data_IF_195374657469
#
_entry.id   IF_195374657469
#
_cell.length_a   1.000
_cell.length_b   1.000
_cell.length_c   1.000
_cell.angle_alpha   90.00
_cell.angle_beta   90.00
_cell.angle_gamma   90.00
#
_symmetry.space_group_name_H-M   'P 1'
#
loop_
_entity.id
_entity.type
_entity.pdbx_description
1 polymer ?
#
# COMPACT_ATOMS: atom_id res chain seq x y z
N UNK A 1 9.38 5.92 -10.14
CA UNK A 1 8.32 5.96 -9.66
C UNK A 1 6.81 5.55 -9.80
N UNK A 2 6.48 4.74 -9.29
CA UNK A 2 4.84 4.01 -9.54
C UNK A 2 3.59 4.24 -8.34
N UNK A 3 2.27 4.34 -8.63
CA UNK A 3 1.41 4.00 -7.47
C UNK A 3 0.50 3.07 -8.19
N UNK A 4 0.22 2.30 -7.31
CA UNK A 4 -0.73 1.47 -6.89
C UNK A 4 -1.93 1.32 -5.96
N UNK A 5 -3.74 1.37 -6.13
CA UNK A 5 -4.07 1.48 -5.16
C UNK A 5 -5.83 0.67 -5.80
N UNK A 6 -6.23 0.52 -4.51
CA UNK A 6 -8.13 0.16 -4.95
C UNK A 6 -8.58 0.51 -3.90
N UNK A 7 -10.09 0.93 -4.38
CA UNK A 7 -11.21 0.64 -3.30
C UNK A 7 -11.21 -0.40 -2.65
N UNK A 8 -11.52 -0.79 -1.39
CA UNK A 8 -11.82 -1.63 -0.24
C UNK A 8 -13.05 -2.37 -1.16
N UNK A 9 -12.69 -4.49 -1.34
CA UNK A 9 -13.24 -5.11 -1.10
C UNK A 9 -13.85 -4.53 -2.97
N UNK A 10 -13.28 -3.51 -3.65
CA UNK A 10 -13.43 -3.63 -5.20
C UNK A 10 -12.08 -4.89 -5.99
N UNK A 11 -12.48 -5.58 -6.90
CA UNK A 11 -11.13 -6.22 -7.69
C UNK A 11 -10.54 -5.63 -8.65
N UNK A 12 -10.58 -4.50 -9.12
CA UNK A 12 -10.05 -3.49 -10.10
C UNK A 12 -8.94 -3.01 -9.17
N UNK A 13 -7.60 -2.91 -9.40
CA UNK A 13 -6.39 -2.39 -9.25
C UNK A 13 -6.24 -1.40 -9.83
N UNK A 14 -6.25 -0.20 -9.23
CA UNK A 14 -5.40 1.14 -10.36
C UNK A 14 -3.76 0.85 -10.36
N UNK A 15 -3.24 1.09 -11.51
CA UNK A 15 -1.67 1.03 -11.12
C UNK A 15 -1.52 2.26 -12.02
N UNK A 16 -0.28 3.24 -11.75
CA UNK A 16 0.36 4.31 -12.61
C UNK A 16 1.85 4.58 -12.58
N UNK A 17 2.31 4.60 -13.64
CA UNK A 17 3.88 5.06 -13.47
C UNK A 17 3.93 6.53 -13.84
N UNK A 18 5.05 7.29 -12.79
CA UNK A 18 5.12 8.78 -12.99
C UNK A 18 6.34 8.87 -13.48
N UNK A 19 7.01 7.75 -13.61
CA UNK A 19 9.01 7.25 -14.19
C UNK A 19 9.08 6.08 -14.21
N UNK A 20 9.26 5.82 -15.40
CA UNK A 20 9.72 4.40 -15.64
C UNK A 20 10.47 4.25 -17.07
N UNK A 21 11.58 3.47 -17.59
CA UNK A 21 12.09 3.30 -18.63
C UNK A 21 11.15 3.02 -20.01
N UNK A 22 11.09 2.08 -19.87
CA UNK A 22 9.81 1.37 -20.51
C UNK A 22 8.40 1.99 -20.73
N UNK A 23 8.23 3.05 -20.21
CA UNK A 23 6.62 3.73 -20.19
C UNK A 23 6.89 5.66 -20.52
N UNK A 24 6.16 5.80 -21.25
CA UNK A 24 6.26 7.09 -21.90
C UNK A 24 5.23 8.31 -20.55
N UNK A 25 5.62 8.07 -19.78
CA UNK A 25 4.94 8.66 -18.46
C UNK A 25 5.90 9.65 -18.30
N UNK A 26 5.02 10.51 -17.97
CA UNK A 26 5.16 11.85 -17.53
C UNK A 26 3.89 11.97 -16.20
N UNK A 27 3.95 12.57 -15.30
CA UNK A 27 3.33 13.34 -15.06
C UNK A 27 2.18 14.05 -14.91
N UNK A 28 1.13 13.67 -15.87
CA UNK A 28 0.14 14.48 -16.43
C UNK A 28 -1.00 15.06 -15.34
N UNK A 29 -1.82 16.37 -15.99
CA UNK A 29 -2.63 16.57 -15.05
C UNK A 29 -4.26 15.77 -14.89
N UNK A 30 -3.89 14.95 -15.77
CA UNK A 30 -5.31 14.27 -15.79
C UNK A 30 -4.91 13.25 -14.62
N UNK A 31 -4.06 12.31 -14.63
CA UNK A 31 -3.51 10.76 -13.73
C UNK A 31 -3.68 11.71 -12.24
N UNK A 32 -2.72 12.87 -12.18
CA UNK A 32 -3.07 13.77 -10.84
C UNK A 32 -4.55 13.86 -10.21
N UNK A 33 -4.97 14.72 -11.32
CA UNK A 33 -6.33 14.55 -10.73
C UNK A 33 -7.19 13.42 -10.34
N UNK A 34 -7.36 12.40 -11.05
CA UNK A 34 -7.84 11.21 -10.53
C UNK A 34 -7.08 10.54 -9.10
N UNK A 35 -6.03 10.85 -8.86
CA UNK A 35 -5.63 10.48 -7.89
C UNK A 35 -5.91 11.04 -6.95
N UNK A 36 -5.88 12.74 -6.81
CA UNK A 36 -6.48 13.40 -6.18
C UNK A 36 -7.41 13.16 -5.68
N UNK A 37 -8.46 13.09 -6.71
CA UNK A 37 -9.93 12.90 -6.27
C UNK A 37 -10.42 11.53 -5.80
N UNK A 38 -9.46 10.79 -5.71
CA UNK A 38 -9.70 9.44 -5.16
C UNK A 38 -9.54 9.62 -3.95
N UNK A 39 -8.09 10.35 -3.46
CA UNK A 39 -7.59 10.54 -2.18
C UNK A 39 -8.50 11.47 -1.43
N UNK A 40 -9.19 12.54 -1.86
CA UNK A 40 -10.66 13.73 -1.87
C UNK A 40 -11.60 12.61 -0.87
N UNK A 41 -11.99 11.39 -1.40
CA UNK A 41 -13.08 10.76 -1.20
C UNK A 41 -13.03 9.46 -0.26
N UNK A 42 -11.44 9.07 0.29
CA UNK A 42 -10.96 8.64 1.04
C UNK A 42 -11.08 9.11 2.42
N UNK A 43 -12.09 8.19 3.10
CA UNK A 43 -12.23 8.03 5.19
C UNK A 43 -10.69 7.50 5.63
N UNK A 44 -10.43 6.66 5.08
CA UNK A 44 -9.55 5.76 5.86
C UNK A 44 -8.15 5.10 4.75
N UNK A 45 -6.88 5.66 4.69
CA UNK A 45 -5.87 5.12 3.53
C UNK A 45 -5.84 4.06 4.31
N UNK A 46 -5.94 3.12 3.94
CA UNK A 46 -4.49 1.50 4.60
C UNK A 46 -3.80 1.57 3.87
N UNK A 47 -2.50 1.47 4.10
CA UNK A 47 -1.22 0.94 3.26
C UNK A 47 -0.31 0.50 4.44
N UNK A 48 0.78 -0.25 3.91
CA UNK A 48 1.98 -0.91 4.99
C UNK A 48 3.24 -0.15 4.92
N UNK A 49 3.63 0.24 5.84
CA UNK A 49 4.60 1.39 5.88
C UNK A 49 4.32 2.23 5.56
N UNK A 50 3.29 2.99 5.42
CA UNK A 50 2.83 3.96 4.56
C UNK A 50 3.05 5.06 4.59
N UNK A 51 3.78 5.22 5.94
CA UNK A 51 4.54 6.35 5.86
C UNK A 51 5.56 7.15 4.62
N UNK A 52 6.10 5.90 4.17
CA UNK A 52 7.18 6.25 2.61
C UNK A 52 6.26 6.53 1.88
N UNK A 53 4.66 5.79 1.36
CA UNK A 53 3.92 6.54 0.57
C UNK A 53 3.45 8.03 0.61
N UNK A 54 3.38 8.44 1.64
CA UNK A 54 2.19 9.13 1.96
C UNK A 54 3.65 10.40 1.81
N UNK A 55 4.38 10.25 2.07
CA UNK A 55 5.77 11.23 2.06
C UNK A 55 6.34 11.74 0.71
N UNK A 56 5.98 10.05 -0.34
CA UNK A 56 6.07 10.65 -1.96
C UNK A 56 4.65 11.18 -2.08
N UNK A 57 3.72 10.87 -1.82
CA UNK A 57 2.45 11.63 -2.37
C UNK A 57 2.67 13.14 -1.67
N UNK A 58 2.67 13.11 -0.81
CA UNK A 58 3.34 14.95 -0.76
C UNK A 58 4.05 15.51 -1.27
N UNK A 59 5.18 14.86 -1.63
CA UNK A 59 6.47 15.11 -2.15
C UNK A 59 5.72 15.52 -3.93
N UNK A 60 5.44 14.65 -3.96
CA UNK A 60 4.51 14.78 -5.64
C UNK A 60 3.36 15.95 -6.08
N UNK A 61 2.99 16.39 -4.64
CA UNK A 61 2.19 17.71 -4.41
C UNK A 61 0.47 16.99 -4.10
N UNK A 62 0.55 15.75 -3.87
CA UNK A 62 -0.92 15.48 -3.58
C UNK A 62 -0.85 15.51 -1.83
N UNK A 63 -2.00 15.77 -1.38
CA UNK A 63 -2.83 16.08 -0.19
C UNK A 63 -3.49 15.12 -0.17
N UNK A 64 -3.37 14.79 1.37
CA UNK A 64 -4.61 13.93 2.69
C UNK A 64 -4.34 13.87 3.71
N UNK A 65 -5.80 14.18 4.38
CA UNK A 65 -5.69 14.51 5.74
C UNK A 65 -6.70 13.91 6.67
N UNK A 66 -6.86 12.98 6.05
CA UNK A 66 -7.64 11.97 6.42
C UNK A 66 -7.48 10.43 7.60
N UNK A 67 -7.94 9.63 7.94
CA UNK A 67 -7.64 8.66 8.90
C UNK A 67 -6.18 7.62 7.66
N UNK A 68 -5.50 7.28 8.78
CA UNK A 68 -4.06 6.34 8.16
C UNK A 68 -4.64 5.26 8.93
N UNK A 69 -4.50 3.89 8.11
CA UNK A 69 -4.24 2.53 9.15
C UNK A 69 -3.13 2.09 8.39
N UNK A 70 -1.99 2.11 9.04
CA UNK A 70 -1.01 1.29 9.05
C UNK A 70 -0.55 0.12 9.36
N UNK A 71 -0.91 -0.89 8.14
CA UNK A 71 -0.41 -2.60 8.66
C UNK A 71 0.33 -2.77 9.50
N UNK A 72 1.89 -2.09 9.48
CA UNK A 72 2.84 -2.69 9.99
C UNK A 72 2.80 -2.59 11.07
N UNK A 73 2.37 -1.23 11.71
CA UNK A 73 1.97 -0.23 12.88
C UNK A 73 1.44 -1.08 13.37
N UNK A 74 -0.21 -1.66 13.14
CA UNK A 74 -0.56 -2.57 13.56
C UNK A 74 -0.75 -3.66 14.28
N UNK A 75 0.69 -4.14 13.08
CA UNK A 75 1.48 -5.45 13.60
C UNK A 75 2.00 -5.14 14.64
N UNK A 76 2.76 -4.24 14.77
CA UNK A 76 3.58 -4.14 15.68
C UNK A 76 3.06 -4.40 17.20
N UNK A 77 1.59 -3.09 17.49
CA UNK A 77 1.24 -3.27 18.51
C UNK A 77 0.25 -4.39 19.05
N UNK A 78 -0.15 -5.67 18.06
CA UNK A 78 -0.46 -6.76 17.75
C UNK A 78 0.84 -7.62 18.39
N UNK A 79 1.72 -7.15 18.37
CA UNK A 79 2.98 -8.30 18.31
C UNK A 79 3.35 -8.04 20.46
N UNK A 80 2.65 -7.49 20.66
CA UNK A 80 2.81 -7.00 22.56
C UNK A 80 3.93 -6.93 22.79
N UNK A 81 5.39 -6.43 22.09
CA UNK A 81 6.88 -6.60 22.07
C UNK A 81 7.54 -8.03 21.75
N UNK A 82 6.70 -8.77 20.77
CA UNK A 82 7.51 -9.67 20.62
C UNK A 82 7.63 -9.35 19.06
N UNK A 83 9.36 -9.84 18.81
CA UNK A 83 10.37 -9.85 18.04
C UNK A 83 9.25 -10.08 16.38
N UNK A 84 8.13 -9.99 15.80
CA UNK A 84 8.01 -10.86 14.91
C UNK A 84 8.10 -9.56 14.06
N UNK A 85 8.75 -10.55 12.50
CA UNK A 85 8.67 -9.85 11.46
C UNK A 85 7.33 -8.68 10.63
N UNK A 86 7.53 -7.52 10.60
CA UNK A 86 6.72 -7.02 10.20
C UNK A 86 6.87 -6.70 8.48
N UNK A 87 7.80 -7.22 7.71
CA UNK A 87 7.26 -7.48 6.35
C UNK A 87 6.10 -8.21 5.81
N UNK A 88 5.43 -7.12 4.69
CA UNK A 88 4.08 -7.80 4.11
C UNK A 88 4.17 -9.28 4.03
N UNK A 89 5.14 -9.75 3.72
CA UNK A 89 5.42 -11.57 3.22
C UNK A 89 5.38 -12.00 4.25
N UNK A 90 5.87 -11.36 5.69
CA UNK A 90 5.45 -12.16 6.61
C UNK A 90 4.20 -11.88 7.16
N UNK A 91 3.47 -11.12 7.15
CA UNK A 91 2.05 -10.82 7.31
C UNK A 91 1.26 -11.68 6.44
N UNK A 92 1.49 -11.55 5.29
CA UNK A 92 0.49 -12.58 4.41
C UNK A 92 1.00 -13.91 4.90
N UNK A 93 1.77 -14.38 5.50
CA UNK A 93 2.11 -15.63 5.56
C UNK A 93 1.06 -15.90 6.71
N UNK A 94 1.63 -14.83 7.68
CA UNK A 94 0.97 -15.24 9.35
C UNK A 94 -0.52 -15.21 9.24
N UNK A 95 -1.26 -14.12 8.34
CA UNK A 95 -2.87 -14.15 8.41
C UNK A 95 -3.24 -15.29 7.19
N UNK A 96 -2.34 -16.23 6.25
CA UNK A 96 -3.16 -16.94 5.70
C UNK A 96 -3.94 -16.23 4.42
N UNK A 97 -3.40 -15.11 3.96
CA UNK A 97 -3.40 -14.32 2.69
C UNK A 97 -3.11 -14.44 1.68
N UNK A 98 -3.82 -13.90 0.24
CA UNK A 98 -2.64 -14.07 -0.91
C UNK A 98 -1.39 -13.44 -0.69
N UNK A 99 -0.22 -14.60 -0.72
CA UNK A 99 1.18 -14.57 -0.97
C UNK A 99 1.54 -14.09 -2.36
N UNK A 100 2.57 -12.95 -2.39
CA UNK A 100 3.50 -13.63 -3.95
C UNK A 100 3.94 -14.59 -4.46
N UNK A 101 3.23 -15.39 -5.48
CA UNK A 101 3.79 -16.66 -5.80
C UNK A 101 4.94 -16.40 -6.21
N UNK A 102 5.54 -15.39 -6.66
CA UNK A 102 7.10 -15.44 -7.19
C UNK A 102 7.65 -14.22 -6.84
N UNK A 103 8.69 -14.37 -6.07
CA UNK A 103 9.67 -13.17 -5.96
C UNK A 103 10.39 -12.56 -7.06
N UNK A 104 9.49 -11.56 -8.14
CA UNK A 104 9.83 -11.33 -9.39
C UNK A 104 10.92 -10.36 -9.43
N UNK A 105 10.77 -9.26 -8.42
CA UNK A 105 11.62 -8.66 -8.48
C UNK A 105 13.15 -8.69 -7.58
N UNK A 106 13.16 -9.61 -6.77
CA UNK A 106 14.61 -9.53 -5.91
C UNK A 106 15.52 -10.43 -6.77
N UNK A 107 15.55 -11.22 -7.79
CA UNK A 107 16.81 -11.54 -8.72
C UNK A 107 17.15 -10.36 -9.61
N UNK A 108 16.26 -9.65 -9.80
CA UNK A 108 16.78 -8.35 -10.29
C UNK A 108 17.50 -6.96 -8.81
N UNK A 109 17.34 -6.95 -7.99
CA UNK A 109 17.85 -6.42 -7.11
C UNK A 109 18.98 -6.69 -6.39
N UNK A 110 18.93 -7.89 -6.39
CA UNK A 110 20.59 -8.88 -5.96
C UNK A 110 21.66 -8.78 -6.87
N UNK A 111 21.01 -8.56 -8.22
CA UNK A 111 21.81 -8.26 -9.83
C UNK A 111 22.50 -6.51 -10.02
N UNK A 112 22.05 -5.30 -8.59
CA UNK A 112 21.99 -4.43 -8.77
C UNK A 112 21.87 -3.46 -8.99
N UNK A 113 20.63 -4.13 -9.67
CA UNK A 113 19.33 -3.16 -10.64
C UNK A 113 18.12 -2.67 -9.77
N UNK A 114 17.50 -1.06 -9.59
CA UNK A 114 17.14 -0.64 -9.59
C UNK A 114 15.61 -1.29 -9.95
N UNK A 115 14.37 -0.59 -9.66
CA UNK A 115 12.94 -0.63 -10.41
C UNK A 115 12.72 -0.06 -11.64
N UNK A 116 13.68 0.95 -11.80
CA UNK A 116 13.74 1.34 -13.19
C UNK A 116 13.95 0.50 -13.97
N UNK A 117 15.10 -0.28 -13.75
CA UNK A 117 15.86 -1.39 -14.46
C UNK A 117 14.86 -2.10 -14.65
N UNK A 118 13.75 -2.46 -13.92
CA UNK A 118 13.32 -3.59 -14.18
C UNK A 118 12.17 -3.92 -14.89
N UNK A 119 11.60 -4.95 -15.91
CA UNK A 119 10.46 -4.56 -16.54
C UNK A 119 9.06 -3.77 -16.22
N UNK A 120 8.85 -2.97 -16.98
CA UNK A 120 7.68 -2.18 -16.42
C UNK A 120 6.29 -3.81 -16.22
N UNK A 121 6.17 -4.29 -16.30
CA UNK A 121 5.09 -5.24 -16.52
C UNK A 121 5.30 -6.12 -15.25
N UNK A 122 6.66 -6.51 -14.79
CA UNK A 122 7.09 -6.90 -13.71
C UNK A 122 6.72 -5.82 -12.62
N UNK A 123 7.18 -4.94 -12.39
CA UNK A 123 6.94 -3.54 -11.09
C UNK A 123 5.64 -3.91 -11.12
N UNK A 124 4.66 -3.80 -12.66
CA UNK A 124 3.45 -3.31 -12.20
C UNK A 124 2.83 -5.18 -11.60
N UNK A 125 2.85 -5.78 -11.87
CA UNK A 125 2.44 -7.31 -11.32
C UNK A 125 2.89 -7.04 -9.63
N UNK A 126 4.31 -6.69 -9.58
CA UNK A 126 4.73 -6.78 -8.17
C UNK A 126 3.70 -5.63 -7.63
N UNK A 127 3.33 -4.91 -8.02
CA UNK A 127 3.11 -3.20 -7.26
C UNK A 127 1.51 -4.02 -6.48
N UNK A 128 0.60 -4.49 -7.66
CA UNK A 128 -0.69 -4.97 -7.72
C UNK A 128 -0.67 -6.00 -6.70
N UNK A 129 -0.08 -7.09 -6.42
CA UNK A 129 0.16 -8.02 -5.39
C UNK A 129 0.52 -7.34 -4.38
N UNK A 130 1.35 -6.54 -3.40
CA UNK A 130 1.73 -5.67 -2.82
C UNK A 130 0.21 -5.29 -2.06
N UNK A 131 -0.55 -4.25 -3.02
CA UNK A 131 -2.14 -3.53 -2.75
C UNK A 131 -3.11 -4.90 -2.11
N UNK A 132 -3.00 -5.74 -2.97
CA UNK A 132 -4.29 -6.83 -2.73
C UNK A 132 -3.96 -7.56 -1.76
N UNK A 133 -2.47 -8.02 -1.08
CA UNK A 133 -2.26 -8.21 0.29
C UNK A 133 -2.03 -7.12 1.31
N UNK A 134 -2.06 -5.97 0.77
CA UNK A 134 -2.16 -5.01 1.94
C UNK A 134 -3.41 -5.18 2.65
N UNK A 135 -4.49 -4.96 1.48
CA UNK A 135 -5.73 -4.83 1.93
C UNK A 135 -5.84 -6.20 2.69
N UNK A 136 -5.85 -7.51 2.11
CA UNK A 136 -6.13 -8.70 3.02
C UNK A 136 -5.61 -8.91 4.32
N UNK A 137 -4.46 -8.39 4.57
CA UNK A 137 -3.67 -8.38 6.11
C UNK A 137 -4.27 -7.30 6.79
N UNK A 138 -5.05 -6.09 6.13
CA UNK A 138 -5.80 -4.92 6.72
C UNK A 138 -7.04 -5.60 7.61
N UNK A 139 -8.05 -6.32 6.84
CA UNK A 139 -9.18 -6.80 7.15
C UNK A 139 -8.51 -8.00 8.21
N UNK A 140 -8.27 -8.79 7.87
CA UNK A 140 -7.75 -9.76 9.01
C UNK A 140 -6.93 -9.15 10.43
N UNK A 141 -6.45 -8.40 10.16
CA UNK A 141 -5.82 -7.49 11.37
C UNK A 141 -7.37 -7.03 12.13
N UNK A 142 -8.18 -5.78 11.52
CA UNK A 142 -9.39 -5.51 11.98
C UNK A 142 -10.00 -6.58 13.16
N UNK A 143 -10.34 -7.70 11.92
CA UNK A 143 -10.94 -8.62 12.06
C UNK A 143 -10.52 -9.25 13.61
N UNK A 144 -8.94 -9.48 13.93
CA UNK A 144 -8.43 -9.69 14.98
C UNK A 144 -8.37 -9.02 16.21
N UNK A 145 -8.28 -7.71 16.17
CA UNK A 145 -9.05 -6.45 17.03
C UNK A 145 -10.29 -6.42 17.27
N UNK A 146 -11.34 -7.32 16.71
CA UNK A 146 -12.62 -6.94 16.87
C UNK A 146 -13.03 -5.40 16.31
N UNK A 147 -12.61 -4.73 15.56
CA UNK A 147 -12.97 -3.55 15.06
C UNK A 147 -13.46 -3.60 13.71
N UNK A 148 -14.15 -2.64 13.18
CA UNK A 148 -14.49 -2.53 11.67
C UNK A 148 -13.80 -0.81 11.49
N UNK A 149 -13.82 -0.89 9.75
CA UNK A 149 -13.41 0.29 8.89
C UNK A 149 -14.50 1.04 9.54
N UNK A 150 -15.61 1.12 9.74
CA UNK A 150 -16.50 2.12 10.08
C UNK A 150 -16.04 2.76 11.32
N UNK A 151 -15.56 1.95 12.33
CA UNK A 151 -15.37 2.09 13.87
C UNK A 151 -14.10 2.99 13.91
N UNK A 152 -13.05 2.74 12.86
CA UNK A 152 -11.89 3.47 13.13
C UNK A 152 -12.01 4.47 12.57
N UNK A 153 -12.85 4.97 11.38
CA UNK A 153 -13.14 6.24 10.70
C UNK A 153 -14.20 7.56 11.98
N UNK A 154 -14.70 6.76 12.78
CA UNK A 154 -16.15 7.29 14.00
C UNK A 154 -15.19 7.30 15.35
N UNK A 155 -13.74 6.93 15.04
CA UNK A 155 -12.81 7.03 16.31
C UNK A 155 -12.44 8.85 16.38
N UNK A 156 -12.89 9.62 17.42
CA UNK A 156 -12.08 10.58 17.14
C UNK A 156 -10.40 10.89 16.92
N UNK A 157 -9.90 11.53 16.07
CA UNK A 157 -8.49 11.78 15.50
C UNK A 157 -7.42 11.56 16.38
N UNK A 158 -7.90 12.04 18.01
CA UNK A 158 -6.87 11.78 19.02
C UNK A 158 -6.38 10.38 19.43
N UNK A 159 -6.81 9.39 18.55
CA UNK A 159 -6.90 8.07 19.42
C UNK A 159 -6.56 7.05 18.54
N UNK A 160 -6.49 7.28 17.14
CA UNK A 160 -5.74 6.93 16.01
C UNK A 160 -4.36 6.63 16.52
N UNK A 161 -3.40 5.94 16.69
CA UNK A 161 -1.90 5.88 16.58
C UNK A 161 -1.28 5.96 15.20
#
# INVERSE_FOLDING_TARGET
VSVGWKWLFNQDVNYEFFYHKDKDTWYNSETVNRIQNDLDKTDVLIGQNIKFDIMWLRACGFKYDGVIYDTMVAEYLRSKGRRWSLALDALAKRYNVTQKETDLVTPYLKDGKTFFDIPAEIVEEYGIADVVATEEVAVKQLEAFGLTFEELYETDTETVI
#
